data_IF_885044337217
#
_entry.id   IF_885044337217
#
_cell.length_a   1.000
_cell.length_b   1.000
_cell.length_c   1.000
_cell.angle_alpha   90.00
_cell.angle_beta   90.00
_cell.angle_gamma   90.00
#
_symmetry.space_group_name_H-M   'P 1'
#
loop_
_entity.id
_entity.type
_entity.pdbx_description
1 polymer ?
#
# COMPACT_ATOMS: atom_id res chain seq x y z
N UNK A 1 -8.31 12.71 -2.81
CA UNK A 1 -9.47 13.52 -3.56
C UNK A 1 -11.15 13.72 -3.54
N UNK A 2 -11.00 12.56 -2.74
CA UNK A 2 -12.38 12.35 -2.15
C UNK A 2 -12.71 13.94 -1.13
N UNK A 3 -14.22 14.23 -1.40
CA UNK A 3 -14.16 15.49 -0.20
C UNK A 3 -14.61 14.76 1.06
N UNK A 4 -15.32 13.93 1.65
CA UNK A 4 -15.60 12.69 2.65
C UNK A 4 -14.08 12.32 3.30
N UNK A 5 -13.10 12.52 2.42
CA UNK A 5 -12.04 11.52 3.18
C UNK A 5 -11.13 12.60 3.59
N UNK A 6 -10.30 12.33 4.88
CA UNK A 6 -8.94 12.74 5.94
C UNK A 6 -8.22 12.09 5.87
N UNK A 7 -7.48 12.40 4.81
CA UNK A 7 -6.30 11.37 4.99
C UNK A 7 -4.70 12.43 5.70
N UNK A 8 -4.11 11.87 6.86
CA UNK A 8 -2.96 12.01 7.87
C UNK A 8 -2.01 11.60 8.11
N UNK A 9 -0.62 11.59 7.67
CA UNK A 9 0.31 10.77 8.30
C UNK A 9 0.83 11.05 9.68
N UNK A 10 1.09 9.99 10.35
CA UNK A 10 1.00 9.73 11.55
C UNK A 10 2.58 9.38 11.78
N UNK A 11 2.96 9.97 13.07
CA UNK A 11 4.32 9.59 13.83
C UNK A 11 4.06 9.59 14.86
N UNK A 12 3.44 10.05 15.75
CA UNK A 12 2.92 10.17 17.02
C UNK A 12 1.50 9.09 17.16
N UNK A 13 1.74 8.25 18.42
CA UNK A 13 0.54 7.53 18.77
C UNK A 13 -0.58 8.58 19.17
N UNK A 14 -0.61 10.04 19.92
CA UNK A 14 -1.19 11.09 20.37
C UNK A 14 -2.39 11.32 19.16
N UNK A 15 -1.52 11.01 17.53
CA UNK A 15 -1.91 11.71 16.52
C UNK A 15 -3.02 10.52 16.00
N UNK A 16 -3.04 9.54 15.98
CA UNK A 16 -3.39 8.43 15.59
C UNK A 16 -5.16 8.42 16.18
N UNK A 17 -5.50 9.18 17.03
CA UNK A 17 -7.35 8.86 16.97
C UNK A 17 -7.72 7.86 17.16
N UNK A 18 -8.62 8.09 16.27
CA UNK A 18 -9.90 6.82 16.00
C UNK A 18 -10.07 6.75 14.21
N UNK A 19 -9.45 6.10 13.96
CA UNK A 19 -9.49 6.23 12.67
C UNK A 19 -10.47 5.43 11.88
N UNK A 20 -10.94 5.63 10.75
CA UNK A 20 -11.88 3.78 9.92
C UNK A 20 -10.84 3.40 9.20
N UNK A 21 -10.04 3.76 8.79
CA UNK A 21 -8.61 2.76 8.41
C UNK A 21 -7.13 3.23 9.08
N UNK A 22 -6.56 2.53 8.59
CA UNK A 22 -4.92 2.84 9.06
C UNK A 22 -4.37 2.11 7.96
N UNK A 23 -3.71 2.55 7.05
CA UNK A 23 -2.68 1.97 5.72
C UNK A 23 -1.43 2.23 6.33
N UNK A 24 -0.78 1.13 6.57
CA UNK A 24 0.87 0.69 6.16
C UNK A 24 1.57 0.68 4.83
N UNK A 25 2.22 1.89 4.64
CA UNK A 25 2.71 2.02 3.64
C UNK A 25 3.91 1.11 2.89
N UNK A 26 4.27 0.79 1.81
CA UNK A 26 5.73 -0.25 1.42
C UNK A 26 6.87 0.74 1.95
N UNK A 27 7.51 0.84 3.30
CA UNK A 27 8.67 1.55 3.38
C UNK A 27 10.29 1.22 2.47
N UNK A 28 11.19 1.66 2.64
CA UNK A 28 12.36 1.43 2.33
C UNK A 28 13.23 0.58 3.02
N UNK A 29 12.93 0.48 4.22
CA UNK A 29 13.15 -0.55 5.03
C UNK A 29 12.26 -1.52 6.20
N UNK A 30 11.53 -2.74 5.92
CA UNK A 30 10.57 -3.06 6.20
C UNK A 30 11.15 -3.59 7.87
N UNK A 31 12.31 -3.78 8.43
CA UNK A 31 12.59 -4.14 9.66
C UNK A 31 12.82 -3.32 10.42
N UNK A 32 13.60 -1.84 9.66
CA UNK A 32 14.08 -0.57 10.38
C UNK A 32 12.30 -0.20 10.78
N UNK A 33 11.69 -0.40 10.29
CA UNK A 33 10.63 0.79 9.97
C UNK A 33 9.11 -0.08 10.97
N UNK A 34 9.45 -0.91 10.95
CA UNK A 34 8.93 -2.37 12.13
C UNK A 34 9.20 -1.77 13.49
N UNK A 35 10.73 -1.70 13.73
CA UNK A 35 11.30 -1.67 14.73
C UNK A 35 10.87 -0.01 15.29
N UNK A 36 10.98 1.00 14.40
CA UNK A 36 10.17 2.25 15.04
C UNK A 36 8.89 2.16 15.30
N UNK A 37 8.04 1.70 14.52
CA UNK A 37 6.42 1.52 14.56
C UNK A 37 6.13 0.74 16.37
N UNK A 38 7.60 0.06 16.86
CA UNK A 38 7.65 -0.71 18.21
C UNK A 38 8.38 0.19 19.18
N UNK A 39 9.03 0.98 18.70
CA UNK A 39 9.37 2.07 19.82
C UNK A 39 8.75 3.32 19.48
N UNK A 40 8.31 3.26 18.79
CA UNK A 40 7.21 5.04 19.29
C UNK A 40 5.81 4.34 19.64
N UNK A 41 5.70 3.57 20.40
CA UNK A 41 4.36 2.50 20.66
C UNK A 41 3.23 2.95 19.26
N UNK A 42 3.37 3.25 18.38
CA UNK A 42 2.34 2.87 17.43
C UNK A 42 2.02 1.68 16.94
N UNK A 43 2.86 0.36 17.38
CA UNK A 43 2.26 -0.80 17.02
C UNK A 43 1.71 -1.18 17.42
N UNK A 44 1.80 -0.84 18.94
CA UNK A 44 0.60 -1.00 19.92
C UNK A 44 -0.36 -0.49 19.75
N UNK A 45 -0.52 1.03 19.67
CA UNK A 45 -2.02 1.43 19.25
C UNK A 45 -2.64 0.76 18.13
N UNK A 46 -1.55 0.56 16.91
CA UNK A 46 -2.43 -0.35 15.69
C UNK A 46 -2.57 -1.45 16.21
N UNK A 47 -2.33 -2.45 16.72
CA UNK A 47 -3.33 -3.80 17.67
C UNK A 47 -3.98 -3.11 18.31
N UNK A 48 -4.29 -2.45 18.84
CA UNK A 48 -5.25 -2.22 19.52
C UNK A 48 -6.32 -1.87 18.83
N UNK A 49 -6.12 -1.09 17.79
CA UNK A 49 -6.94 -0.17 16.55
C UNK A 49 -7.63 -2.02 15.79
N UNK A 50 -6.72 -2.78 15.51
CA UNK A 50 -7.40 -4.00 15.00
C UNK A 50 -8.20 -4.52 15.64
N UNK A 51 -7.93 -4.90 17.29
CA UNK A 51 -9.17 -5.52 18.15
C UNK A 51 -10.09 -4.88 18.14
N UNK A 52 -10.24 -3.47 17.89
CA UNK A 52 -11.32 -2.68 17.83
C UNK A 52 -12.25 -2.85 16.81
N UNK A 53 -11.97 -3.40 15.54
CA UNK A 53 -11.96 -3.34 14.86
C UNK A 53 -12.13 -2.37 13.10
N UNK A 54 -10.77 -1.65 13.54
CA UNK A 54 -10.27 -0.50 12.59
C UNK A 54 -9.93 -1.37 11.49
N UNK A 55 -10.44 -0.95 10.65
CA UNK A 55 -9.57 -1.72 8.65
C UNK A 55 -8.15 -1.14 8.69
N UNK A 56 -6.98 -1.90 9.05
CA UNK A 56 -5.81 -2.58 8.79
C UNK A 56 -5.78 -2.89 7.30
N UNK A 57 -4.96 -1.92 6.55
CA UNK A 57 -4.40 -2.29 5.26
C UNK A 57 -2.66 -2.38 5.13
N UNK A 58 -2.14 -3.50 5.18
CA UNK A 58 -0.30 -2.66 4.57
C UNK A 58 -0.24 -2.93 2.94
N UNK A 59 0.74 -2.23 2.78
CA UNK A 59 0.99 -2.36 1.02
C UNK A 59 2.66 -2.62 1.28
N UNK A 60 2.81 -4.07 0.33
CA UNK A 60 4.17 -4.35 -0.09
C UNK A 60 5.14 -4.79 1.80
N UNK A 61 5.98 -4.15 1.87
CA UNK A 61 6.66 -4.30 3.16
C UNK A 61 5.48 -4.31 4.37
N UNK A 62 4.53 -3.01 4.57
CA UNK A 62 3.52 -2.60 5.43
C UNK A 62 2.80 -3.92 5.37
N UNK A 63 2.61 -4.95 4.38
CA UNK A 63 2.13 -6.14 4.29
C UNK A 63 2.66 -7.02 5.21
N UNK A 64 3.96 -7.46 4.47
CA UNK A 64 4.96 -8.15 5.39
C UNK A 64 5.19 -7.99 7.03
N UNK A 65 5.33 -6.76 7.70
CA UNK A 65 5.18 -6.33 8.70
C UNK A 65 3.85 -6.65 9.32
N UNK A 66 2.55 -7.03 9.29
CA UNK A 66 1.08 -7.68 9.48
C UNK A 66 0.78 -9.08 9.77
N UNK A 67 2.28 -9.99 9.22
CA UNK A 67 2.56 -11.36 9.62
C UNK A 67 3.08 -11.66 10.44
N UNK A 68 3.62 -12.74 11.05
CA UNK A 68 4.23 -13.51 12.39
C UNK A 68 5.69 -13.10 12.33
N UNK A 69 6.50 -13.02 10.88
CA UNK A 69 8.13 -13.38 11.37
C UNK A 69 7.96 -12.28 10.20
N UNK A 70 9.24 -11.84 10.39
CA UNK A 70 9.73 -11.19 9.22
C UNK A 70 11.26 -11.67 9.10
N UNK A 71 11.88 -12.57 8.44
CA UNK A 71 12.96 -12.91 8.45
C UNK A 71 14.47 -12.68 7.24
N UNK A 72 15.42 -12.51 7.55
CA UNK A 72 16.51 -12.15 6.85
C UNK A 72 17.68 -12.47 7.11
N UNK A 73 17.98 -13.60 6.40
CA UNK A 73 18.56 -14.42 7.09
C UNK A 73 20.45 -13.95 6.12
N UNK A 74 20.04 -13.88 5.01
CA UNK A 74 20.99 -13.40 3.78
C UNK A 74 21.60 -11.48 3.98
N UNK A 75 20.77 -10.75 5.18
CA UNK A 75 21.03 -9.69 5.56
C UNK A 75 21.11 -8.68 4.31
N UNK A 76 19.78 -8.89 3.42
CA UNK A 76 19.68 -8.05 2.02
C UNK A 76 18.97 -6.88 2.74
N UNK A 77 18.58 -6.72 3.48
CA UNK A 77 17.53 -5.25 4.09
C UNK A 77 17.95 -4.57 4.94
N UNK A 78 18.40 -5.36 6.01
CA UNK A 78 19.15 -5.11 7.58
C UNK A 78 20.31 -5.75 8.04
N UNK A 79 21.82 -5.36 8.15
CA UNK A 79 22.75 -5.83 8.90
C UNK A 79 22.45 -6.14 10.07
N UNK A 80 22.98 -7.40 10.45
CA UNK A 80 23.02 -7.44 11.74
C UNK A 80 21.59 -7.88 12.21
N UNK A 81 20.87 -8.34 11.72
CA UNK A 81 18.98 -8.46 11.78
C UNK A 81 18.62 -10.01 11.35
N UNK A 82 18.75 -11.04 11.53
CA UNK A 82 18.99 -12.61 10.98
C UNK A 82 16.81 -12.85 11.23
N UNK A 83 15.94 -12.16 11.92
CA UNK A 83 14.65 -12.37 12.33
C UNK A 83 14.04 -11.00 12.97
N UNK A 84 13.18 -10.83 13.17
CA UNK A 84 12.41 -9.82 13.82
C UNK A 84 10.93 -10.16 13.59
N UNK A 85 9.87 -10.43 14.83
CA UNK A 85 8.57 -10.55 14.76
C UNK A 85 7.82 -9.65 14.27
N UNK A 86 7.00 -10.48 13.47
CA UNK A 86 5.71 -9.56 12.64
C UNK A 86 4.71 -8.94 14.06
N UNK A 87 3.82 -8.23 13.64
CA UNK A 87 2.46 -7.48 14.35
C UNK A 87 1.81 -9.03 14.45
N UNK A 88 1.71 -10.22 14.18
CA UNK A 88 0.94 -11.38 14.12
C UNK A 88 -0.84 -11.20 13.83
N UNK A 89 -0.79 -10.15 12.62
CA UNK A 89 -2.37 -9.79 12.15
C UNK A 89 -2.95 -10.36 10.93
N UNK A 90 -1.68 -10.87 10.53
CA UNK A 90 -1.97 -12.08 9.30
C UNK A 90 -1.14 -13.50 9.73
N UNK A 91 -1.82 -14.42 8.85
CA UNK A 91 -1.03 -15.76 9.05
C UNK A 91 0.00 -15.59 8.11
N UNK A 92 1.09 -15.31 7.73
CA UNK A 92 1.76 -15.43 7.54
C UNK A 92 3.39 -15.05 7.74
N UNK A 93 4.35 -15.68 7.02
CA UNK A 93 5.81 -15.00 7.06
C UNK A 93 6.30 -14.64 6.20
N UNK A 94 7.52 -13.79 6.69
CA UNK A 94 7.94 -13.20 5.48
C UNK A 94 9.59 -13.55 5.35
N UNK A 95 10.52 -14.02 4.35
CA UNK A 95 11.69 -14.33 3.95
C UNK A 95 12.26 -13.42 3.45
N UNK A 96 13.32 -12.75 3.49
CA UNK A 96 14.37 -11.45 2.22
C UNK A 96 15.26 -12.47 2.11
N UNK A 97 15.02 -12.24 0.91
CA UNK A 97 16.26 -12.78 0.00
C UNK A 97 16.88 -11.98 -1.38
N UNK A 98 17.91 -12.20 -1.50
CA UNK A 98 18.96 -11.37 -3.01
C UNK A 98 18.09 -11.40 -3.81
N UNK A 99 16.96 -12.08 -4.28
CA UNK A 99 16.38 -11.52 -5.58
C UNK A 99 15.21 -10.56 -5.25
N UNK A 100 15.25 -10.08 -5.78
CA UNK A 100 14.32 -8.76 -6.13
C UNK A 100 13.30 -9.00 -7.34
N UNK A 101 11.63 -9.17 -6.74
CA UNK A 101 10.66 -9.38 -7.26
C UNK A 101 10.38 -8.48 -8.38
N UNK A 102 10.40 -8.33 -10.11
CA UNK A 102 9.72 -6.47 -10.59
C UNK A 102 8.94 -7.32 -11.55
N UNK A 103 7.56 -6.96 -11.55
CA UNK A 103 6.82 -7.40 -12.42
C UNK A 103 5.51 -6.37 -12.48
N UNK A 104 4.97 -6.29 -13.32
CA UNK A 104 3.63 -5.35 -13.76
C UNK A 104 2.97 -6.76 -13.41
N UNK A 105 1.49 -6.28 -12.50
CA UNK A 105 0.62 -7.57 -12.19
C UNK A 105 -0.74 -6.93 -12.57
N UNK A 106 -1.81 -8.13 -12.85
CA UNK A 106 -2.93 -7.20 -13.16
C UNK A 106 -4.55 -8.69 -13.38
N UNK A 107 -4.71 -8.85 -12.78
CA UNK A 107 -6.29 -9.64 -12.66
C UNK A 107 -7.77 -9.13 -11.97
N UNK A 108 -8.55 -9.90 -11.05
CA UNK A 108 -9.91 -9.96 -10.83
C UNK A 108 -9.24 -10.43 -9.37
N UNK A 109 -9.30 -9.40 -8.43
CA UNK A 109 -9.94 -9.95 -6.89
C UNK A 109 -10.63 -10.83 -6.41
N UNK A 110 -10.38 -11.88 -5.79
CA UNK A 110 -11.02 -12.97 -5.28
C UNK A 110 -10.64 -14.01 -4.25
N UNK A 111 -11.76 -14.23 -3.71
CA UNK A 111 -11.54 -15.14 -1.93
C UNK A 111 -11.02 -14.07 -0.75
N UNK A 112 -11.43 -13.04 -0.92
CA UNK A 112 -11.59 -11.43 -0.16
C UNK A 112 -13.04 -12.40 0.89
N UNK A 113 -12.70 -12.41 1.98
CA UNK A 113 -13.42 -12.85 3.11
C UNK A 113 -13.29 -11.36 4.09
N UNK A 114 -14.73 -11.39 4.92
CA UNK A 114 -14.65 -10.09 5.65
C UNK A 114 -14.90 -8.48 5.35
N UNK A 115 -14.62 -7.44 5.64
CA UNK A 115 -15.31 -6.15 5.69
C UNK A 115 -15.02 -6.28 4.54
N UNK A 116 -13.75 -6.69 3.31
CA UNK A 116 -13.80 -6.05 1.96
C UNK A 116 -13.89 -6.98 1.16
N UNK A 117 -14.97 -8.13 1.38
CA UNK A 117 -15.73 -8.94 0.56
C UNK A 117 -16.58 -8.37 -0.38
N UNK A 118 -16.78 -7.25 -0.60
CA UNK A 118 -17.19 -6.91 -1.63
C UNK A 118 -16.01 -5.85 -2.60
N UNK A 119 -14.85 -6.53 -2.32
CA UNK A 119 -13.43 -6.57 -3.46
C UNK A 119 -13.71 -7.41 -4.47
N UNK A 120 -14.33 -8.72 -4.05
CA UNK A 120 -14.07 -9.77 -4.91
C UNK A 120 -15.15 -9.14 -6.34
N UNK A 121 -14.50 -9.96 -7.28
CA UNK A 121 -14.91 -9.26 -8.77
C UNK A 121 -14.18 -8.18 -9.27
N UNK A 122 -13.33 -7.29 -8.50
CA UNK A 122 -13.23 -6.10 -9.31
C UNK A 122 -11.70 -6.32 -10.18
N UNK A 123 -11.50 -5.72 -10.49
CA UNK A 123 -10.26 -6.05 -11.35
C UNK A 123 -9.13 -4.65 -10.62
N UNK A 124 -7.99 -4.97 -11.01
CA UNK A 124 -6.81 -4.77 -10.27
C UNK A 124 -5.35 -4.68 -11.30
N UNK A 125 -5.05 -3.26 -11.16
CA UNK A 125 -3.79 -3.42 -11.97
C UNK A 125 -2.49 -3.01 -11.18
N UNK A 126 -1.63 -2.98 -11.40
CA UNK A 126 -0.40 -2.12 -10.72
C UNK A 126 0.90 -3.06 -10.98
N UNK A 127 1.72 -2.52 -9.55
CA UNK A 127 3.19 -3.61 -9.85
C UNK A 127 3.54 -3.60 -8.54
N UNK A 128 4.59 -5.06 -8.55
CA UNK A 128 5.04 -5.84 -7.71
C UNK A 128 6.62 -5.60 -7.50
N UNK A 129 7.10 -4.88 -6.61
CA UNK A 129 8.56 -4.64 -6.11
C UNK A 129 8.72 -5.11 -4.79
N UNK A 130 9.46 -6.14 -4.68
CA UNK A 130 10.25 -6.73 -3.40
C UNK A 130 10.77 -7.39 -3.54
N UNK A 131 12.06 -7.56 -2.20
CA UNK A 131 12.90 -8.64 -2.12
C UNK A 131 12.53 -9.93 -1.02
N UNK A 132 11.51 -9.52 -0.12
CA UNK A 132 10.84 -10.43 0.69
C UNK A 132 9.76 -11.57 0.07
N UNK A 133 9.72 -12.66 -0.13
CA UNK A 133 9.05 -13.60 -0.16
C UNK A 133 7.74 -14.36 0.96
N UNK A 134 6.78 -14.10 0.94
CA UNK A 134 5.83 -14.93 1.81
C UNK A 134 5.82 -16.36 1.53
N UNK A 135 5.89 -17.69 2.36
CA UNK A 135 5.91 -18.49 2.18
C UNK A 135 5.09 -19.21 1.28
N UNK A 136 4.01 -18.81 1.15
CA UNK A 136 2.51 -19.08 0.14
C UNK A 136 2.51 -18.10 -0.65
N UNK A 137 2.12 -18.99 -2.53
CA UNK A 137 1.67 -18.17 -3.44
C UNK A 137 0.33 -17.21 -2.51
N UNK A 138 0.41 -15.80 -2.90
CA UNK A 138 -0.08 -14.65 -2.43
C UNK A 138 -1.09 -14.06 -3.03
N UNK A 139 -2.88 -14.66 -3.23
CA UNK A 139 -3.56 -13.43 -4.31
C UNK A 139 -3.28 -11.95 -4.20
N UNK A 140 -3.83 -11.73 -5.40
CA UNK A 140 -3.57 -9.96 -4.98
C UNK A 140 -4.24 -9.29 -3.73
N UNK A 141 -4.89 -9.53 -3.19
CA UNK A 141 -5.37 -9.29 -1.67
C UNK A 141 -5.60 -10.65 -0.67
N UNK A 142 -4.75 -10.40 0.19
CA UNK A 142 -4.94 -11.22 1.48
C UNK A 142 -5.53 -10.80 2.68
N UNK A 143 -6.13 -11.78 3.61
CA UNK A 143 -6.67 -11.06 5.09
C UNK A 143 -7.98 -11.26 4.73
N UNK A 144 -8.99 -10.95 6.25
CA UNK A 144 -10.21 -11.79 6.40
C UNK A 144 -10.15 -10.13 8.18
N UNK A 145 -11.57 -10.73 8.11
CA UNK A 145 -12.16 -9.77 9.04
C UNK A 145 -11.18 -8.26 8.60
N UNK A 146 -11.19 -7.62 9.06
CA UNK A 146 -10.78 -6.49 9.11
C UNK A 146 -9.58 -6.03 9.15
N UNK A 147 -8.20 -6.81 8.83
CA UNK A 147 -7.21 -6.80 8.19
C UNK A 147 -6.74 -7.12 6.70
N UNK A 148 -6.04 -6.86 6.09
CA UNK A 148 -5.73 -7.03 4.85
C UNK A 148 -4.52 -6.29 4.12
N UNK A 149 -4.02 -7.26 3.56
CA UNK A 149 -2.77 -6.68 3.02
C UNK A 149 -2.56 -7.40 1.49
N UNK A 150 -1.78 -6.55 0.73
CA UNK A 150 -1.42 -6.42 -0.82
C UNK A 150 0.49 -6.20 -1.51
N UNK A 151 1.14 -6.93 -2.19
CA UNK A 151 1.94 -6.54 -2.96
C UNK A 151 2.09 -6.23 -3.79
N UNK A 152 0.58 -5.62 -4.60
CA UNK A 152 0.19 -4.96 -5.51
C UNK A 152 0.55 -3.02 -5.14
N UNK A 153 1.61 -2.55 -5.61
CA UNK A 153 1.33 -1.31 -5.30
C UNK A 153 0.61 -0.75 -6.68
N UNK A 154 -0.09 0.72 -6.34
CA UNK A 154 -1.06 1.27 -7.20
C UNK A 154 -2.46 0.57 -7.43
N UNK A 155 -2.84 -0.45 -6.38
CA UNK A 155 -3.87 -1.05 -6.19
C UNK A 155 -4.88 0.04 -5.74
N UNK A 156 -4.96 0.72 -5.24
CA UNK A 156 -6.13 1.66 -4.90
C UNK A 156 -5.95 2.53 -5.85
N UNK A 157 -5.36 2.98 -6.96
CA UNK A 157 -5.37 3.46 -8.63
C UNK A 157 -6.41 2.90 -9.27
N UNK A 158 -6.68 1.32 -8.54
CA UNK A 158 -7.44 0.58 -10.12
C UNK A 158 -9.26 1.40 -9.82
N UNK A 159 -9.71 1.18 -10.95
CA UNK A 159 -11.08 1.74 -10.70
C UNK A 159 -12.26 0.73 -10.07
N UNK A 160 -12.61 1.23 -8.93
CA UNK A 160 -14.12 0.88 -7.97
C UNK A 160 -12.79 0.05 -6.74
N UNK A 161 -11.94 0.42 -6.17
CA UNK A 161 -10.95 -0.04 -5.23
C UNK A 161 -11.43 0.87 -4.38
N UNK A 162 -11.12 2.11 -4.22
CA UNK A 162 -11.33 3.00 -3.08
C UNK A 162 -12.68 3.17 -2.54
N UNK A 163 -13.27 3.03 -3.79
CA UNK A 163 -15.05 3.66 -3.47
C UNK A 163 -15.47 2.44 -2.72
N UNK A 164 -15.44 0.96 -3.52
CA UNK A 164 -15.37 -0.01 -2.29
C UNK A 164 -15.32 0.19 -0.76
N UNK A 165 -13.93 0.08 -0.44
CA UNK A 165 -13.62 0.32 0.78
C UNK A 165 -14.28 1.43 1.66
N UNK A 166 -14.24 2.71 0.96
CA UNK A 166 -15.01 3.81 1.51
C UNK A 166 -16.90 3.76 1.56
N UNK A 167 -17.05 3.00 0.75
CA UNK A 167 -18.71 2.58 1.00
C UNK A 167 -18.76 1.76 2.25
N UNK A 168 -18.00 0.82 2.06
CA UNK A 168 -17.79 -0.32 3.35
C UNK A 168 -17.44 0.37 4.84
N UNK A 169 -16.59 1.36 4.58
CA UNK A 169 -16.33 2.36 5.80
C UNK A 169 -17.65 3.05 6.05
N UNK A 170 -18.26 3.86 4.99
CA UNK A 170 -19.56 4.53 5.58
C UNK A 170 -21.00 3.90 5.80
N UNK A 171 -20.93 2.68 5.14
CA UNK A 171 -21.86 2.16 5.58
C UNK A 171 -21.81 1.15 7.57
N UNK A 172 -20.27 0.99 7.61
CA UNK A 172 -20.16 0.14 9.20
C UNK A 172 -20.05 2.08 9.90
N UNK A 173 -20.19 2.80 9.29
CA UNK A 173 -20.62 4.50 10.17
C UNK A 173 -21.81 4.92 10.31
N UNK A 174 -22.94 4.34 9.35
CA UNK A 174 -23.73 4.18 9.44
C UNK A 174 -24.45 5.79 8.17
N UNK A 175 -22.94 5.85 7.56
CA UNK A 175 -23.20 7.37 6.88
C UNK A 175 -23.61 6.69 5.65
N UNK A 176 -24.30 7.67 4.52
CA UNK A 176 -24.70 7.71 3.01
C UNK A 176 -23.33 8.08 2.21
N UNK A 177 -22.39 7.07 1.72
CA UNK A 177 -21.97 7.61 1.09
C UNK A 177 -22.40 8.28 -0.38
N UNK A 178 -22.88 9.01 -0.49
CA UNK A 178 -22.95 9.79 -1.41
C UNK A 178 -22.02 9.83 -2.58
N UNK A 179 -22.50 9.03 -4.19
CA UNK A 179 -21.90 9.07 -5.03
C UNK A 179 -21.19 10.10 -5.33
N UNK A 180 -20.20 10.99 -4.65
CA UNK A 180 -19.78 11.85 -5.03
C UNK A 180 -18.55 11.60 -6.26
N UNK A 181 -18.81 11.99 -7.28
CA UNK A 181 -18.06 11.44 -8.09
C UNK A 181 -16.69 10.87 -8.30
N UNK A 182 -16.94 9.26 -8.63
CA UNK A 182 -15.54 8.52 -9.15
C UNK A 182 -14.59 9.29 -9.24
N UNK A 183 -13.48 9.50 -8.38
CA UNK A 183 -12.33 10.09 -8.85
C UNK A 183 -11.59 9.24 -9.93
N UNK A 184 -11.82 9.91 -11.22
CA UNK A 184 -10.70 9.61 -12.04
C UNK A 184 -9.09 9.67 -11.93
N UNK A 185 -8.84 8.89 -11.53
CA UNK A 185 -7.57 8.42 -11.33
C UNK A 185 -6.30 8.88 -12.37
N UNK A 186 -6.71 7.88 -13.10
CA UNK A 186 -5.86 7.86 -15.01
C UNK A 186 -5.94 9.19 -15.13
N UNK A 187 -7.24 10.02 -15.48
CA UNK A 187 -7.23 11.14 -15.91
C UNK A 187 -6.74 12.24 -15.45
N UNK A 188 -6.44 12.29 -14.13
CA UNK A 188 -5.80 13.20 -13.15
C UNK A 188 -4.33 12.83 -13.28
N UNK A 189 -3.76 11.85 -13.36
CA UNK A 189 -2.55 11.25 -13.39
C UNK A 189 -1.88 11.35 -15.07
N UNK A 190 -2.67 11.70 -15.88
CA UNK A 190 -2.55 12.09 -17.45
C UNK A 190 -1.97 13.59 -17.35
N UNK A 191 -2.95 14.65 -16.66
CA UNK A 191 -3.46 15.88 -17.06
C UNK A 191 -1.96 16.37 -15.67
N UNK A 192 -1.48 15.68 -14.89
CA UNK A 192 -0.71 15.80 -14.26
C UNK A 192 1.11 15.61 -14.86
N UNK A 193 1.24 14.88 -16.04
CA UNK A 193 2.17 14.15 -16.39
C UNK A 193 2.28 15.56 -17.82
N UNK A 194 0.80 15.82 -18.20
CA UNK A 194 1.00 17.19 -19.34
C UNK A 194 1.36 18.42 -18.92
N UNK A 195 1.24 18.73 -17.17
CA UNK A 195 2.11 19.64 -17.19
C UNK A 195 2.94 19.82 -16.93
N UNK A 196 3.31 18.83 -16.39
CA UNK A 196 5.00 18.50 -15.75
C UNK A 196 5.28 18.36 -17.65
N UNK A 197 5.08 18.19 -18.46
CA UNK A 197 5.70 17.85 -19.72
C UNK A 197 5.88 19.27 -20.12
N UNK A 198 4.82 20.10 -20.12
CA UNK A 198 4.95 21.39 -20.46
C UNK A 198 5.87 22.32 -19.58
N UNK A 199 5.80 22.29 -18.13
CA UNK A 199 7.22 22.71 -17.96
C UNK A 199 8.63 22.38 -17.85
N UNK A 200 8.38 20.98 -18.36
CA UNK A 200 9.90 20.87 -18.63
C UNK A 200 10.07 21.58 -20.03
N UNK A 201 9.25 21.66 -20.89
CA UNK A 201 9.63 21.82 -22.47
C UNK A 201 9.90 23.70 -22.44
N UNK A 202 9.12 24.29 -21.29
CA UNK A 202 9.67 25.35 -21.30
C UNK A 202 10.90 25.87 -19.95
N UNK A 203 11.20 24.99 -20.03
CA UNK A 203 12.44 25.19 -18.83
C UNK A 203 13.67 24.57 -19.78
N UNK A 204 14.09 24.00 -20.45
CA UNK A 204 14.83 23.21 -21.18
C UNK A 204 15.01 23.96 -22.96
N UNK A 205 15.91 23.74 -23.37
CA UNK A 205 16.25 24.25 -24.58
C UNK A 205 15.81 22.58 -25.15
N UNK A 206 14.96 22.34 -25.79
CA UNK A 206 14.41 21.22 -26.16
C UNK A 206 14.86 21.23 -27.71
N UNK A 207 15.38 21.96 -28.45
CA UNK A 207 16.30 21.90 -29.56
C UNK A 207 17.58 21.00 -29.42
N UNK A 208 18.05 21.64 -28.11
CA UNK A 208 19.31 20.91 -27.88
C UNK A 208 19.12 19.55 -27.71
N UNK A 209 18.32 19.16 -26.51
CA UNK A 209 17.65 17.86 -26.13
C UNK A 209 17.14 16.83 -27.13
N UNK A 210 17.01 17.06 -28.64
CA UNK A 210 16.50 16.51 -29.16
C UNK A 210 17.14 16.10 -30.39
N UNK A 211 18.65 17.32 -30.31
CA UNK A 211 20.41 17.02 -31.06
C UNK A 211 20.87 15.73 -30.51
N UNK A 212 20.87 15.81 -28.66
CA UNK A 212 21.36 14.98 -27.89
C UNK A 212 20.78 13.22 -28.58
N UNK A 213 19.61 13.38 -28.54
CA UNK A 213 18.96 11.99 -28.62
C UNK A 213 19.04 11.55 -29.84
N UNK A 214 19.34 12.29 -30.69
CA UNK A 214 19.39 11.78 -32.19
C UNK A 214 21.22 11.79 -32.54
N UNK A 215 22.04 11.85 -31.47
CA UNK A 215 23.49 11.82 -31.41
C UNK A 215 24.09 13.13 -32.79
N UNK A 216 23.30 14.17 -32.72
CA UNK A 216 23.65 14.80 -33.45
C UNK A 216 25.06 16.34 -32.78
N UNK A 217 25.49 15.50 -31.91
CA UNK A 217 26.12 16.75 -31.02
C UNK A 217 27.25 15.68 -30.25
#
# INVERSE_FOLDING_TARGET
HYENVSLRYVDQVSDLHRPDMILLPGPKSTIADLRWLRQSGLEAAILKAADAGTLIFGVCGGYQMLGHTVSDPEQVEAAGVTEISGMGLLDMDTEFRGEKVQAQTKGIISGVEGMLFPMNGLAYEGYEIHMGRSRQEMPALSGGGNVYGSYVHGIFDAPGIADTILRTLCARKGVSFDALATFDTRGYKERQYDLLADVVRGGLDMSFVYRVLRREV
#
